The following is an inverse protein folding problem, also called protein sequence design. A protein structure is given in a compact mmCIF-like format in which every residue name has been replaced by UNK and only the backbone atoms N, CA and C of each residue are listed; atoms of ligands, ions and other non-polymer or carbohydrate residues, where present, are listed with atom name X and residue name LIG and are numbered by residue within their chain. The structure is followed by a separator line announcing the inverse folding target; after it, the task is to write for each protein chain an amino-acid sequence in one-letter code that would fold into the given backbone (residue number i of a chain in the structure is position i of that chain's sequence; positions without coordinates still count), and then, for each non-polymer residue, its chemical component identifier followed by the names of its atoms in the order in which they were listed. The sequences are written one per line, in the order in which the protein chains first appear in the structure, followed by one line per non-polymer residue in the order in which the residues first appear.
data_IF_086138680905
#
_entry.id   IF_086138680905
#
_cell.length_a   1.000
_cell.length_b   1.000
_cell.length_c   1.000
_cell.angle_alpha   90.00
_cell.angle_beta   90.00
_cell.angle_gamma   90.00
#
_symmetry.space_group_name_H-M   'P 1'
#
loop_
_entity.id
_entity.type
_entity.pdbx_description
1 polymer ?
#
# COMPACT_ATOMS: atom_id res chain seq x y z
N UNK A 1 23.13 17.53 -19.39
CA UNK A 1 23.28 17.54 -17.87
C UNK A 1 22.49 16.66 -17.00
N UNK A 2 21.39 15.76 -17.42
CA UNK A 2 20.96 14.84 -16.10
C UNK A 2 20.83 13.37 -17.00
N UNK A 3 21.43 13.58 -18.04
CA UNK A 3 21.14 12.10 -19.36
C UNK A 3 21.61 11.15 -18.89
N UNK A 4 22.44 10.86 -17.53
CA UNK A 4 22.85 9.56 -17.02
C UNK A 4 22.52 9.39 -15.70
N UNK A 5 21.51 10.11 -15.04
CA UNK A 5 20.69 10.00 -13.90
C UNK A 5 19.87 8.87 -13.75
N UNK A 6 19.78 8.14 -12.96
CA UNK A 6 18.77 6.88 -12.63
C UNK A 6 17.10 7.63 -11.88
N UNK A 7 16.62 6.96 -12.88
CA UNK A 7 14.97 7.51 -12.09
C UNK A 7 14.20 6.10 -12.26
N UNK A 8 12.63 6.51 -11.60
CA UNK A 8 11.18 5.75 -11.71
C UNK A 8 10.95 6.24 -13.08
N UNK A 9 10.48 5.78 -13.85
CA UNK A 9 9.27 5.44 -15.13
C UNK A 9 8.17 6.03 -14.47
N UNK A 10 7.90 7.42 -15.12
CA UNK A 10 6.33 8.12 -14.67
C UNK A 10 5.29 6.85 -14.82
N UNK A 11 5.08 6.53 -16.26
CA UNK A 11 4.27 5.43 -16.61
C UNK A 11 3.93 4.17 -16.78
N UNK A 12 5.36 3.47 -15.76
CA UNK A 12 5.24 2.25 -15.67
C UNK A 12 6.02 1.86 -14.73
N UNK A 13 6.46 0.46 -14.32
CA UNK A 13 7.10 0.00 -13.06
C UNK A 13 8.66 -0.51 -13.59
N UNK A 14 9.03 0.40 -13.95
CA UNK A 14 10.67 0.31 -14.50
C UNK A 14 11.52 1.47 -14.41
N UNK A 15 12.43 1.34 -14.20
CA UNK A 15 13.82 1.73 -14.43
C UNK A 15 14.35 2.65 -15.81
N UNK A 16 14.45 3.98 -15.65
CA UNK A 16 15.49 4.55 -16.63
C UNK A 16 16.75 5.42 -16.53
N UNK A 17 17.83 5.89 -17.16
CA UNK A 17 18.68 6.43 -16.35
C UNK A 17 18.63 7.13 -18.20
N UNK A 18 18.58 8.78 -17.81
CA UNK A 18 18.46 10.15 -18.24
C UNK A 18 16.88 10.54 -18.20
N UNK A 19 16.94 11.81 -19.25
CA UNK A 19 15.71 12.73 -18.96
C UNK A 19 14.45 11.87 -19.48
N UNK A 20 12.84 12.38 -18.61
CA UNK A 20 11.88 11.93 -19.31
C UNK A 20 11.14 13.11 -19.40
N UNK A 21 10.36 13.14 -20.19
CA UNK A 21 9.40 15.28 -20.09
C UNK A 21 8.20 14.60 -18.75
N UNK A 22 8.50 15.74 -17.83
CA UNK A 22 7.48 15.59 -17.01
C UNK A 22 6.17 16.69 -17.36
N UNK A 23 5.15 16.04 -16.88
CA UNK A 23 3.61 17.02 -17.25
C UNK A 23 3.54 17.28 -16.27
N UNK A 24 4.12 18.88 -16.03
CA UNK A 24 3.47 20.00 -15.38
C UNK A 24 2.37 19.86 -14.32
N UNK A 25 2.58 19.55 -13.26
CA UNK A 25 1.87 18.77 -12.01
C UNK A 25 2.63 18.97 -10.87
N UNK A 26 1.99 19.20 -9.46
CA UNK A 26 2.71 19.62 -8.21
C UNK A 26 3.33 18.67 -8.19
N UNK A 27 5.20 18.83 -8.00
CA UNK A 27 5.70 18.06 -7.31
C UNK A 27 6.08 17.87 -5.87
N UNK A 28 4.96 17.28 -5.31
CA UNK A 28 5.22 17.30 -3.67
C UNK A 28 5.52 15.78 -3.12
N UNK A 29 4.92 15.03 -4.52
CA UNK A 29 5.54 13.25 -4.51
C UNK A 29 6.97 13.30 -4.85
N UNK A 30 7.65 12.73 -3.33
CA UNK A 30 9.34 12.13 -4.01
C UNK A 30 9.40 11.06 -4.64
N UNK A 31 9.27 11.21 -5.90
CA UNK A 31 9.45 10.70 -7.30
C UNK A 31 10.59 9.38 -7.38
N UNK A 32 11.21 9.15 -6.06
CA UNK A 32 12.45 8.51 -6.06
C UNK A 32 12.67 8.41 -4.15
N UNK A 33 12.37 7.20 -4.13
CA UNK A 33 13.28 7.18 -2.10
C UNK A 33 13.62 5.88 -2.33
N UNK A 34 14.90 5.40 -1.76
CA UNK A 34 14.98 4.38 -1.80
C UNK A 34 15.33 4.14 -0.35
N UNK A 35 14.28 2.98 -0.44
CA UNK A 35 13.98 2.53 1.53
C UNK A 35 14.85 1.25 1.53
N UNK A 36 15.39 1.27 2.89
CA UNK A 36 15.66 0.26 3.44
C UNK A 36 15.03 -0.61 4.07
N UNK A 37 14.26 -1.82 4.25
CA UNK A 37 13.13 -2.91 4.91
C UNK A 37 14.45 -3.03 5.97
N UNK A 38 14.59 -2.87 7.57
CA UNK A 38 15.08 -4.63 7.94
C UNK A 38 13.87 -4.70 9.20
N UNK A 39 13.79 -5.75 9.68
CA UNK A 39 13.42 -6.32 10.87
C UNK A 39 13.51 -5.16 12.03
N UNK A 40 13.11 -4.77 12.39
CA UNK A 40 12.53 -3.95 13.52
C UNK A 40 12.48 -5.33 14.85
N UNK A 41 11.45 -5.47 15.21
CA UNK A 41 11.25 -7.02 16.17
C UNK A 41 10.32 -7.86 16.15
N UNK A 42 10.55 -8.81 16.84
CA UNK A 42 9.39 -9.67 16.94
C UNK A 42 7.77 -8.79 17.48
N UNK A 43 6.65 -9.71 16.54
CA UNK A 43 5.73 -8.86 17.08
C UNK A 43 5.14 -9.32 18.95
N UNK A 44 3.93 -8.71 19.02
CA UNK A 44 3.45 -8.75 20.60
C UNK A 44 4.21 -7.58 21.56
N UNK A 45 3.23 -8.24 22.23
CA UNK A 45 3.65 -7.10 23.74
C UNK A 45 4.67 -7.45 24.17
N UNK A 46 6.24 -6.57 24.38
CA UNK A 46 7.52 -7.43 25.01
C UNK A 46 8.22 -8.38 24.11
N UNK A 47 7.66 -7.91 22.92
CA UNK A 47 8.22 -9.41 21.96
C UNK A 47 7.89 -10.52 21.74
N UNK A 48 6.97 -10.64 22.38
CA UNK A 48 6.21 -12.34 22.66
C UNK A 48 4.90 -12.48 21.98
N UNK A 49 4.86 -13.34 20.90
CA UNK A 49 3.51 -13.37 20.29
C UNK A 49 3.29 -12.77 19.08
N UNK A 50 2.04 -12.90 19.21
CA UNK A 50 1.60 -12.18 17.46
C UNK A 50 0.85 -10.46 18.55
N UNK A 51 1.05 -9.67 17.67
CA UNK A 51 0.33 -8.03 18.04
C UNK A 51 -1.27 -8.50 18.32
N UNK A 52 -1.59 -7.83 19.43
CA UNK A 52 -2.77 -7.33 19.90
C UNK A 52 -3.58 -7.67 18.57
N UNK A 53 -3.41 -6.51 17.47
CA UNK A 53 -4.38 -6.20 16.40
C UNK A 53 -4.66 -7.23 15.81
N UNK A 54 -3.64 -8.22 15.84
CA UNK A 54 -3.83 -9.59 14.98
C UNK A 54 -5.22 -10.28 15.53
N UNK A 55 -5.63 -10.16 16.93
CA UNK A 55 -6.56 -10.84 17.55
C UNK A 55 -8.18 -9.97 17.36
N UNK A 56 -7.96 -9.00 16.60
CA UNK A 56 -9.19 -7.67 16.39
C UNK A 56 -10.56 -8.78 14.98
N UNK A 57 -9.58 -9.90 14.51
CA UNK A 57 -10.22 -10.61 13.05
C UNK A 57 -10.37 -8.98 12.17
N UNK A 58 -9.67 -8.27 12.09
CA UNK A 58 -9.63 -7.36 10.68
C UNK A 58 -8.74 -6.65 10.32
N UNK A 59 -7.60 -8.00 10.88
CA UNK A 59 -6.07 -7.82 9.41
C UNK A 59 -6.26 -8.97 8.42
N UNK A 60 -5.31 -8.41 7.73
CA UNK A 60 -5.09 -9.88 6.70
C UNK A 60 -4.60 -10.81 7.21
N UNK A 61 -5.15 -11.62 6.71
CA UNK A 61 -5.05 -13.27 6.74
C UNK A 61 -4.96 -13.73 8.45
N UNK A 62 -6.45 -12.54 8.96
CA UNK A 62 -6.62 -13.25 10.51
C UNK A 62 -8.08 -12.54 10.18
N UNK A 63 -8.21 -12.46 9.28
CA UNK A 63 -10.34 -12.21 8.98
C UNK A 63 -11.04 -13.15 10.33
N UNK A 64 -12.22 -12.27 10.77
CA UNK A 64 -13.17 -12.57 11.23
C UNK A 64 -14.28 -12.92 10.26
N UNK A 65 -15.38 -13.79 10.62
CA UNK A 65 -16.99 -13.55 10.06
C UNK A 65 -17.29 -12.13 9.53
N UNK A 66 -17.13 -11.22 10.07
CA UNK A 66 -17.72 -9.64 10.09
C UNK A 66 -17.04 -9.52 9.09
N UNK A 67 -15.60 -9.53 9.65
CA UNK A 67 -14.61 -8.68 7.94
C UNK A 67 -14.51 -9.55 6.51
N UNK A 68 -14.96 -11.01 6.79
CA UNK A 68 -15.38 -11.60 5.38
C UNK A 68 -16.72 -11.13 4.74
N UNK A 69 -17.64 -10.32 5.70
CA UNK A 69 -19.11 -9.87 5.11
C UNK A 69 -18.58 -8.67 4.03
N UNK A 70 -17.72 -7.88 5.32
CA UNK A 70 -17.45 -6.95 5.11
C UNK A 70 -16.94 -6.63 3.39
N UNK A 71 -16.04 -7.38 3.51
CA UNK A 71 -15.21 -7.67 2.07
C UNK A 71 -15.96 -7.90 0.95
N UNK A 72 -16.78 -9.05 1.35
CA UNK A 72 -18.09 -9.02 0.35
C UNK A 72 -19.02 -8.26 -0.09
N UNK A 73 -18.98 -7.04 0.65
CA UNK A 73 -20.20 -6.13 0.34
C UNK A 73 -21.37 -6.59 1.23
N UNK A 74 -21.41 -7.51 1.99
CA UNK A 74 -23.17 -8.11 2.18
C UNK A 74 -22.70 -6.99 3.61
N UNK A 75 -22.89 -5.99 4.03
CA UNK A 75 -22.76 -5.32 5.39
C UNK A 75 -23.85 -4.36 5.18
N UNK A 76 -24.12 -4.05 3.81
CA UNK A 76 -25.34 -3.42 3.52
C UNK A 76 -26.39 -3.66 2.09
N UNK A 77 -27.50 -3.46 2.39
CA UNK A 77 -28.63 -4.28 1.35
C UNK A 77 -27.94 -3.15 0.22
N UNK A 78 -28.09 -3.35 -1.09
CA UNK A 78 -28.01 -2.07 -2.02
C UNK A 78 -29.31 -2.21 -2.51
N UNK A 79 -30.28 -1.43 -2.10
CA UNK A 79 -31.63 -0.97 -2.90
C UNK A 79 -31.50 -1.26 -4.43
N UNK A 80 -32.93 -2.22 -4.59
CA UNK A 80 -33.06 -2.24 -6.29
C UNK A 80 -33.33 -0.92 -6.77
N UNK A 81 -32.45 -0.59 -7.52
CA UNK A 81 -32.50 0.94 -8.02
C UNK A 81 -33.31 0.60 -9.23
N UNK A 82 -34.46 1.01 -8.99
CA UNK A 82 -35.43 0.82 -10.33
C UNK A 82 -34.90 2.39 -10.88
N UNK A 83 -34.43 2.40 -11.83
CA UNK A 83 -34.09 3.12 -12.74
C UNK A 83 -33.91 3.55 -14.46
#
# INVERSE_FOLDING_TARGET
QLDSLFHKAKAKMGFLFGYEADNHAINTAPKETLVKITFAEKGGLKGKGKLDIVKSGFTPANENEFMENYIAGNITTVGDDEW
#
